data_IF_766553943371
#
_entry.id   IF_766553943371
#
_cell.length_a   1.000
_cell.length_b   1.000
_cell.length_c   1.000
_cell.angle_alpha   90.00
_cell.angle_beta   90.00
_cell.angle_gamma   90.00
#
_symmetry.space_group_name_H-M   'P 1'
#
loop_
_entity.id
_entity.type
_entity.pdbx_description
1 polymer ?
#
# COMPACT_ATOMS: atom_id res chain seq x y z
N UNK A 1 -33.47 -1.77 2.47
CA UNK A 1 -32.70 -3.24 2.91
C UNK A 1 -31.52 -2.71 2.79
N UNK A 2 -31.26 -2.04 3.65
CA UNK A 2 -29.59 -1.44 3.83
C UNK A 2 -28.50 -1.81 5.26
N UNK A 3 -28.93 -2.73 5.99
CA UNK A 3 -28.21 -3.64 7.53
C UNK A 3 -27.87 -4.79 7.47
N UNK A 4 -27.53 -5.47 6.08
CA UNK A 4 -27.02 -6.76 6.00
C UNK A 4 -25.55 -6.42 6.26
N UNK A 5 -24.53 -5.74 5.62
CA UNK A 5 -22.66 -5.69 5.13
C UNK A 5 -22.29 -5.45 6.03
N UNK A 6 -22.55 -4.88 7.46
CA UNK A 6 -21.88 -4.62 8.54
C UNK A 6 -20.91 -6.36 9.43
N UNK A 7 -20.83 -7.28 8.70
CA UNK A 7 -20.82 -8.64 9.31
C UNK A 7 -19.84 -9.22 8.75
N UNK A 8 -18.74 -8.24 8.15
CA UNK A 8 -17.38 -8.81 7.63
C UNK A 8 -16.47 -8.90 8.77
N UNK A 9 -17.12 -9.27 9.88
CA UNK A 9 -16.23 -10.11 10.91
C UNK A 9 -15.15 -10.62 10.26
N UNK A 10 -14.00 -10.08 9.27
CA UNK A 10 -12.92 -10.72 8.94
C UNK A 10 -11.72 -10.33 10.15
N UNK A 11 -11.21 -11.01 11.33
CA UNK A 11 -9.92 -10.98 11.92
C UNK A 11 -8.74 -10.62 10.61
N UNK A 12 -8.02 -9.28 11.35
CA UNK A 12 -6.99 -8.68 10.65
C UNK A 12 -7.87 -7.55 9.66
N UNK A 13 -8.71 -6.87 10.24
CA UNK A 13 -9.04 -5.46 9.69
C UNK A 13 -8.72 -4.10 10.82
N UNK A 14 -8.53 -2.83 10.11
CA UNK A 14 -8.35 -1.96 11.01
C UNK A 14 -9.78 -0.88 10.27
N UNK A 15 -10.14 0.18 11.40
CA UNK A 15 -11.05 1.08 10.49
C UNK A 15 -9.88 2.02 10.76
N UNK A 16 -10.05 2.59 8.97
CA UNK A 16 -9.83 3.43 8.87
C UNK A 16 -10.40 5.14 9.31
N UNK A 17 -9.60 6.23 9.34
CA UNK A 17 -10.32 7.11 9.19
C UNK A 17 -11.91 7.91 9.21
N UNK A 18 -11.80 6.88 8.11
CA UNK A 18 -13.60 6.70 7.16
C UNK A 18 -14.34 5.92 8.09
N UNK A 19 -14.09 5.15 9.04
CA UNK A 19 -15.05 4.31 9.44
C UNK A 19 -15.01 3.09 8.76
N UNK A 20 -14.27 2.48 7.78
CA UNK A 20 -14.22 1.81 6.61
C UNK A 20 -13.14 0.66 7.35
N UNK A 21 -13.60 -0.80 7.17
CA UNK A 21 -13.00 -1.92 7.68
C UNK A 21 -12.02 -2.14 6.62
N UNK A 22 -10.36 -2.00 6.85
CA UNK A 22 -9.53 -1.95 5.55
C UNK A 22 -8.74 -3.30 6.42
N UNK A 23 -8.27 -3.76 5.39
CA UNK A 23 -7.16 -4.72 5.71
C UNK A 23 -6.08 -4.89 6.40
N UNK A 24 -5.59 -5.41 7.58
CA UNK A 24 -4.84 -4.82 8.25
C UNK A 24 -3.82 -5.06 7.69
N UNK A 25 -3.45 -6.10 7.29
CA UNK A 25 -2.45 -6.73 6.33
C UNK A 25 -1.18 -6.08 4.97
N UNK A 26 -0.65 -5.44 5.06
CA UNK A 26 -0.24 -4.56 4.06
C UNK A 26 0.63 -6.16 3.22
N UNK A 27 0.96 -6.08 1.96
CA UNK A 27 1.01 -6.96 0.92
C UNK A 27 1.97 -6.70 0.31
N UNK A 28 3.41 -7.61 0.37
CA UNK A 28 4.09 -7.65 -0.64
C UNK A 28 4.16 -7.92 -2.28
N UNK A 29 4.81 -7.42 -2.82
CA UNK A 29 4.96 -7.74 -4.19
C UNK A 29 6.12 -7.96 -5.02
N UNK A 30 6.60 -8.43 -5.84
CA UNK A 30 7.80 -8.71 -6.88
C UNK A 30 7.46 -7.46 -7.75
N UNK A 31 8.37 -7.15 -8.74
CA UNK A 31 8.44 -5.84 -9.34
C UNK A 31 7.40 -6.84 -10.79
N UNK A 32 7.49 -8.12 -10.68
CA UNK A 32 6.67 -8.72 -11.96
C UNK A 32 5.39 -8.76 -11.66
N UNK A 33 5.28 -9.23 -10.47
CA UNK A 33 3.91 -9.25 -9.65
C UNK A 33 3.47 -7.71 -9.67
N UNK A 34 3.74 -6.43 -9.49
CA UNK A 34 3.75 -5.82 -9.43
C UNK A 34 3.02 -4.96 -11.20
N UNK A 35 3.81 -5.51 -11.88
CA UNK A 35 3.58 -5.06 -13.21
C UNK A 35 2.39 -5.74 -14.09
N UNK A 36 2.27 -7.36 -13.66
CA UNK A 36 1.11 -8.36 -13.88
C UNK A 36 -0.45 -7.55 -13.16
N UNK A 37 -0.06 -6.73 -11.86
CA UNK A 37 -1.15 -5.89 -11.60
C UNK A 37 -1.82 -4.74 -12.16
N UNK A 38 -0.89 -4.24 -12.31
CA UNK A 38 -0.93 -2.89 -13.17
C UNK A 38 -1.56 -2.91 -14.70
N UNK A 39 -1.46 -4.37 -15.40
CA UNK A 39 -1.75 -4.80 -16.30
C UNK A 39 -3.07 -4.98 -16.47
N UNK A 40 -3.50 -5.65 -15.31
CA UNK A 40 -4.70 -6.07 -14.51
C UNK A 40 -6.02 -4.78 -14.38
N UNK A 41 -4.91 -4.14 -14.28
CA UNK A 41 -6.11 -2.49 -13.46
C UNK A 41 -6.06 -2.10 -14.76
N UNK A 42 -5.41 -1.77 -15.39
CA UNK A 42 -5.80 -1.27 -16.60
C UNK A 42 -6.73 -1.80 -17.83
N UNK A 43 -7.04 -3.48 -17.93
CA UNK A 43 -7.44 -3.90 -18.59
C UNK A 43 -9.09 -4.24 -17.92
N UNK A 44 -9.46 -3.79 -17.03
CA UNK A 44 -10.38 -3.94 -15.88
C UNK A 44 -10.64 -2.52 -15.63
N UNK A 45 -10.50 -1.60 -16.00
CA UNK A 45 -10.08 0.01 -15.83
C UNK A 45 -10.63 0.37 -14.42
N UNK A 46 -9.82 -0.32 -13.56
CA UNK A 46 -9.36 0.30 -12.08
C UNK A 46 -8.24 1.18 -12.00
N UNK A 47 -7.96 2.39 -11.63
CA UNK A 47 -7.43 3.36 -10.96
C UNK A 47 -5.85 3.26 -10.92
N UNK A 48 -5.42 3.90 -11.74
CA UNK A 48 -3.77 3.12 -11.54
C UNK A 48 -3.08 4.35 -12.04
N UNK A 49 -1.93 4.90 -11.20
CA UNK A 49 -0.99 5.83 -10.64
C UNK A 49 -0.01 5.48 -10.40
N UNK A 50 1.38 5.12 -11.55
CA UNK A 50 2.14 4.34 -10.42
C UNK A 50 3.33 5.00 -12.00
N UNK A 51 2.79 6.44 -12.34
CA UNK A 51 4.18 7.12 -13.30
C UNK A 51 4.98 7.47 -12.62
N UNK A 52 5.07 8.08 -11.24
CA UNK A 52 6.27 8.07 -10.44
C UNK A 52 7.05 7.04 -9.53
N UNK A 53 6.84 5.31 -10.28
CA UNK A 53 7.52 4.79 -9.67
C UNK A 53 8.72 4.11 -10.64
N UNK A 54 9.81 3.87 -10.45
CA UNK A 54 10.88 3.02 -11.33
C UNK A 54 10.56 1.78 -11.42
N UNK A 55 10.05 1.07 -11.41
CA UNK A 55 9.75 -0.55 -11.67
C UNK A 55 11.18 -1.25 -11.75
N UNK A 56 11.96 -2.32 -11.17
CA UNK A 56 12.99 -2.92 -10.83
C UNK A 56 13.11 -4.00 -10.01
N UNK A 57 13.57 -5.19 -10.33
CA UNK A 57 14.01 -6.30 -10.11
C UNK A 57 14.70 -6.30 -8.40
N UNK A 58 15.49 -5.03 -8.19
CA UNK A 58 15.91 -5.10 -7.17
C UNK A 58 15.22 -4.45 -6.07
N UNK A 59 14.46 -3.75 -6.46
CA UNK A 59 13.22 -3.19 -5.81
C UNK A 59 12.31 -3.69 -4.83
N UNK A 60 11.69 -3.42 -3.45
CA UNK A 60 11.24 -4.01 -3.03
C UNK A 60 9.51 -2.97 -2.44
N UNK A 61 8.65 -3.72 -2.77
CA UNK A 61 7.08 -3.18 -3.06
C UNK A 61 6.09 -3.69 -2.24
N UNK A 62 5.54 -3.13 -1.61
CA UNK A 62 4.77 -3.08 -0.26
C UNK A 62 3.53 -2.55 -0.95
N UNK A 63 2.08 -3.65 -1.05
CA UNK A 63 0.78 -2.69 -1.09
C UNK A 63 -0.12 -2.45 0.21
N UNK A 64 -0.68 -0.59 0.19
CA UNK A 64 -1.33 -0.51 1.60
C UNK A 64 -2.06 -0.03 1.36
N UNK A 65 -3.56 -1.04 1.69
CA UNK A 65 -4.75 -0.69 1.09
C UNK A 65 -5.53 0.14 1.41
N UNK A 66 -6.50 1.33 1.56
CA UNK A 66 -6.50 2.25 2.32
C UNK A 66 -7.80 2.93 1.74
N UNK A 67 -8.73 2.24 0.84
CA UNK A 67 -10.43 2.27 0.69
C UNK A 67 -10.92 1.02 -0.13
N UNK A 68 -12.06 1.40 0.62
CA UNK A 68 -12.84 -0.24 -0.75
C UNK A 68 -13.40 0.21 -1.94
N UNK A 69 -13.74 0.24 -2.71
CA UNK A 69 -14.53 0.58 -3.85
C UNK A 69 -15.76 -0.69 -4.15
N UNK A 70 -16.63 -0.29 -4.80
CA UNK A 70 -17.69 -1.39 -5.20
C UNK A 70 -17.83 -1.88 -6.71
N UNK A 71 -17.77 -0.43 -7.33
CA UNK A 71 -17.84 0.02 -8.96
C UNK A 71 -16.65 0.21 -9.01
N UNK A 72 -15.94 -0.08 -10.49
CA UNK A 72 -16.53 -1.69 -11.63
C UNK A 72 -16.58 -3.02 -11.27
N UNK A 73 -15.64 -3.02 -9.95
CA UNK A 73 -15.44 -4.51 -9.46
C UNK A 73 -15.54 -3.91 -7.90
N UNK A 74 -15.10 -5.15 -6.95
CA UNK A 74 -14.92 -4.73 -5.87
C UNK A 74 -13.23 -4.87 -5.68
N UNK A 75 -13.13 -3.78 -4.88
CA UNK A 75 -11.56 -3.25 -5.33
C UNK A 75 -11.08 -2.33 -4.03
N UNK A 76 -9.74 -2.62 -3.44
CA UNK A 76 -8.84 -1.83 -2.48
C UNK A 76 -8.38 -0.81 -3.33
N UNK A 77 -8.17 0.26 -3.23
CA UNK A 77 -7.63 1.46 -3.45
C UNK A 77 -6.00 1.08 -2.46
N UNK A 78 -5.04 0.44 -3.07
CA UNK A 78 -3.64 0.34 -2.69
C UNK A 78 -2.70 1.77 -3.18
N UNK A 79 -1.98 1.97 -1.79
CA UNK A 79 -0.79 2.77 -1.92
C UNK A 79 0.28 1.57 -2.63
N UNK A 80 1.06 2.26 -3.30
CA UNK A 80 2.18 1.30 -3.78
C UNK A 80 3.46 2.25 -3.35
N UNK A 81 3.88 1.68 -2.33
CA UNK A 81 5.91 1.92 -1.74
C UNK A 81 6.45 1.16 -2.28
N UNK A 82 7.66 1.74 -2.84
CA UNK A 82 8.90 0.99 -3.52
C UNK A 82 9.84 2.17 -2.55
N UNK A 83 10.75 0.69 -2.49
CA UNK A 83 11.54 1.20 -1.75
C UNK A 83 13.03 0.50 -2.54
N UNK A 84 14.05 1.76 -3.13
CA UNK A 84 15.11 1.99 -4.44
C UNK A 84 15.91 0.98 -3.55
N UNK A 85 16.82 0.29 -3.63
CA UNK A 85 18.16 -0.54 -2.74
C UNK A 85 17.50 -1.14 -1.27
N UNK A 86 16.67 -1.38 -1.33
CA UNK A 86 16.11 -1.98 0.26
C UNK A 86 15.31 -1.57 1.40
N UNK A 87 15.53 -1.90 2.44
CA UNK A 87 14.51 -1.85 3.42
C UNK A 87 15.62 -2.00 4.98
N UNK A 88 16.58 -1.42 5.04
CA UNK A 88 17.47 -0.90 5.91
C UNK A 88 16.98 -0.54 7.58
N UNK A 89 16.76 -0.83 8.36
CA UNK A 89 16.65 -0.43 9.73
C UNK A 89 17.42 0.20 10.58
N UNK A 90 18.77 -0.01 10.05
CA UNK A 90 20.05 0.71 10.73
C UNK A 90 20.11 2.31 10.41
N UNK A 91 19.95 2.58 9.28
CA UNK A 91 20.38 3.51 8.65
C UNK A 91 19.28 4.52 8.63
N UNK A 92 18.12 4.36 9.11
CA UNK A 92 16.68 5.54 8.79
C UNK A 92 16.33 5.73 7.65
N UNK A 93 17.23 5.69 7.20
CA UNK A 93 17.22 6.12 5.62
C UNK A 93 16.78 4.96 4.89
N UNK A 94 15.72 4.54 4.17
CA UNK A 94 15.46 4.67 2.50
C UNK A 94 16.17 5.54 1.43
N UNK A 95 17.54 5.08 0.85
CA UNK A 95 18.01 6.03 0.14
C UNK A 95 17.52 6.96 -1.07
N UNK A 96 15.97 6.38 -1.03
CA UNK A 96 14.85 6.77 -2.10
C UNK A 96 14.15 5.69 -1.91
N UNK A 97 12.53 6.64 -2.13
CA UNK A 97 11.26 6.03 -1.94
C UNK A 97 10.13 6.40 -3.29
N UNK A 98 9.27 5.99 -3.89
CA UNK A 98 8.39 6.00 -4.29
C UNK A 98 7.36 5.84 -4.10
N UNK A 99 6.02 6.91 -4.31
CA UNK A 99 4.83 6.38 -4.13
C UNK A 99 4.25 6.65 -5.61
N UNK A 100 2.56 5.30 -5.26
CA UNK A 100 1.73 5.30 -6.62
C UNK A 100 1.10 4.91 -5.64
N UNK A 101 -0.38 4.58 -6.61
CA UNK A 101 -1.44 4.36 -6.44
C UNK A 101 -1.49 3.03 -7.64
N UNK A 102 -2.48 1.77 -6.67
CA UNK A 102 -3.02 0.70 -7.31
C UNK A 102 -4.04 0.27 -7.19
N UNK A 103 -5.64 0.50 -7.89
CA UNK A 103 -6.79 -0.07 -6.98
C UNK A 103 -6.59 -1.96 -7.93
N UNK A 104 -7.02 -2.29 -7.02
CA UNK A 104 -7.06 -4.00 -6.75
C UNK A 104 -7.96 -5.32 -6.35
N UNK A 105 -8.36 -5.65 -7.36
CA UNK A 105 -9.40 -6.46 -7.18
C UNK A 105 -9.33 -7.14 -5.54
N UNK A 106 -10.07 -7.38 -5.21
CA UNK A 106 -10.64 -8.25 -3.93
C UNK A 106 -9.98 -9.48 -3.26
N UNK A 107 -10.34 -10.37 -4.54
CA UNK A 107 -9.89 -11.49 -4.57
C UNK A 107 -8.14 -11.42 -5.35
N UNK A 108 -7.77 -10.62 -6.05
CA UNK A 108 -6.33 -10.95 -6.74
C UNK A 108 -5.87 -9.85 -5.25
N UNK A 109 -6.54 -9.48 -4.19
CA UNK A 109 -5.26 -8.91 -3.14
C UNK A 109 -5.33 -9.98 -2.25
N UNK A 110 -6.48 -10.66 -1.98
CA UNK A 110 -6.43 -11.82 -0.65
C UNK A 110 -5.37 -13.13 -1.18
N UNK A 111 -5.04 -13.04 -2.70
CA UNK A 111 -4.31 -14.02 -3.11
C UNK A 111 -2.54 -13.74 -2.41
N UNK A 112 -1.97 -12.61 -2.64
CA UNK A 112 -1.03 -11.60 -2.49
C UNK A 112 -0.50 -12.33 -0.90
N UNK A 113 0.90 -11.98 -1.20
CA UNK A 113 1.38 -12.69 0.20
C UNK A 113 1.13 -11.52 1.02
N UNK A 114 1.40 -11.65 2.71
CA UNK A 114 1.37 -10.74 3.32
C UNK A 114 2.68 -10.60 3.72
N UNK A 115 2.87 -9.17 3.78
CA UNK A 115 3.92 -8.93 4.25
C UNK A 115 4.64 -9.71 5.89
N UNK A 116 5.85 -9.78 5.79
CA UNK A 116 6.46 -10.17 6.55
C UNK A 116 6.21 -9.56 8.43
N UNK A 117 5.83 -9.25 9.28
CA UNK A 117 6.02 -8.67 10.40
C UNK A 117 6.66 -7.74 11.15
N UNK A 118 8.08 -8.28 10.44
CA UNK A 118 9.25 -7.34 10.74
C UNK A 118 9.07 -6.21 9.38
N UNK A 119 8.59 -6.46 8.54
CA UNK A 119 8.54 -5.44 7.39
C UNK A 119 7.62 -4.45 7.76
N UNK A 120 6.20 -5.04 8.58
CA UNK A 120 5.57 -3.57 8.40
C UNK A 120 5.99 -2.66 10.25
N UNK A 121 6.75 -3.18 10.95
CA UNK A 121 7.62 -2.85 11.90
C UNK A 121 8.12 -1.38 11.23
N UNK A 122 9.19 -2.03 10.63
CA UNK A 122 10.25 -1.23 9.50
C UNK A 122 9.80 0.09 8.98
N UNK A 123 8.38 -0.71 7.82
CA UNK A 123 7.67 0.60 7.36
C UNK A 123 6.91 1.45 8.55
N UNK A 124 6.84 0.93 9.56
CA UNK A 124 5.74 1.78 10.34
C UNK A 124 6.87 3.12 11.22
N UNK A 125 8.01 2.31 11.65
CA UNK A 125 9.22 2.89 11.96
C UNK A 125 9.94 4.31 10.67
N UNK A 126 9.26 3.44 9.61
CA UNK A 126 10.45 4.81 8.52
C UNK A 126 9.32 5.76 8.30
N UNK A 127 7.65 6.00 8.28
CA UNK A 127 6.74 6.28 8.01
C UNK A 127 6.52 7.04 9.58
N UNK A 128 6.67 7.01 10.84
CA UNK A 128 6.91 7.93 11.75
C UNK A 128 8.37 8.75 11.58
N UNK A 129 9.32 8.48 11.55
CA UNK A 129 10.31 9.14 10.92
C UNK A 129 9.96 10.29 9.68
N UNK A 130 9.67 9.92 8.47
CA UNK A 130 9.38 10.82 7.52
C UNK A 130 7.95 12.09 7.78
N UNK A 131 7.13 11.21 9.11
CA UNK A 131 6.44 12.67 9.46
C UNK A 131 6.99 13.30 10.24
N UNK A 132 7.93 12.60 11.23
CA UNK A 132 8.83 14.04 12.01
C UNK A 132 9.73 14.90 11.16
N UNK A 133 10.42 14.65 10.13
CA UNK A 133 11.56 15.32 9.17
C UNK A 133 10.72 16.35 8.38
N UNK A 134 8.94 15.52 7.96
CA UNK A 134 8.03 17.36 7.18
C UNK A 134 7.96 17.83 8.76
N UNK A 135 7.48 17.62 9.67
CA UNK A 135 7.05 18.87 10.37
C UNK A 135 8.16 19.59 10.35
N UNK A 136 9.32 19.12 10.97
CA UNK A 136 10.84 19.72 11.19
C UNK A 136 11.05 20.69 9.55
N UNK A 137 10.85 20.28 8.67
CA UNK A 137 11.33 21.34 7.26
C UNK A 137 10.22 22.49 7.67
N UNK A 138 8.77 22.10 7.82
CA UNK A 138 7.37 23.04 7.79
C UNK A 138 8.28 23.77 9.02
N UNK A 139 8.69 23.57 9.39
CA UNK A 139 8.99 24.75 10.87
C UNK A 139 10.51 25.92 10.62
N UNK A 140 11.13 25.34 9.59
CA UNK A 140 12.37 25.93 9.18
C UNK A 140 11.95 26.67 7.94
N UNK A 141 10.98 26.12 7.05
CA UNK A 141 10.95 27.20 6.03
C UNK A 141 9.70 28.28 6.45
N UNK A 142 9.37 28.43 8.24
CA UNK A 142 8.67 29.83 8.92
C UNK A 142 9.69 30.84 9.18
#
# INVERSE_FOLDING_TARGET
>A
MLRRWLSIRQEGTVRARSGIAVPEETKVVSARELMGLVDVARGVHLGCDVAGLTVGESHFYLLLPHVYEVAPVPAWRCRVIAFYGGLSAEMGEGERMGLGRLDIAVDDYRRLRPAPRKVERQLLHWLAWKAVEAVRKAAEDQ
#
